data_IF_558449821556
#
_entry.id   IF_558449821556
#
_cell.length_a   1.000
_cell.length_b   1.000
_cell.length_c   1.000
_cell.angle_alpha   90.00
_cell.angle_beta   90.00
_cell.angle_gamma   90.00
#
_symmetry.space_group_name_H-M   'P 1'
#
loop_
_entity.id
_entity.type
_entity.pdbx_description
1 polymer ?
#
# COMPACT_ATOMS: atom_id res chain seq x y z
N UNK A 1 -3.06 8.14 -49.31
CA UNK A 1 -2.61 7.00 -49.70
C UNK A 1 -1.58 6.95 -48.57
N UNK A 2 -1.20 8.67 -48.02
CA UNK A 2 -0.01 8.57 -46.97
C UNK A 2 -0.35 9.23 -45.54
N UNK A 3 -1.93 8.86 -45.41
CA UNK A 3 -2.36 9.25 -43.93
C UNK A 3 -2.31 7.75 -42.82
N UNK A 4 -2.03 6.65 -43.48
CA UNK A 4 -1.80 5.42 -42.65
C UNK A 4 -0.57 5.41 -41.72
N UNK A 5 0.51 5.97 -42.34
CA UNK A 5 2.02 6.01 -42.09
C UNK A 5 1.88 6.72 -40.81
N UNK A 6 1.78 7.83 -40.63
CA UNK A 6 2.09 8.57 -39.58
C UNK A 6 1.02 8.35 -38.50
N UNK A 7 0.25 7.46 -38.50
CA UNK A 7 -0.62 6.94 -37.77
C UNK A 7 0.27 5.42 -36.95
N UNK A 8 1.03 4.98 -37.53
CA UNK A 8 1.64 3.80 -37.18
C UNK A 8 2.97 4.78 -36.48
N UNK A 9 3.52 5.58 -37.17
CA UNK A 9 4.82 6.21 -35.97
C UNK A 9 4.39 7.09 -34.55
N UNK A 10 3.07 7.56 -34.81
CA UNK A 10 2.62 8.30 -33.49
C UNK A 10 2.21 7.15 -32.21
N UNK A 11 1.86 5.90 -32.72
CA UNK A 11 1.97 4.99 -31.79
C UNK A 11 2.98 3.89 -31.41
N UNK A 12 4.07 4.26 -32.18
CA UNK A 12 5.26 3.79 -31.60
C UNK A 12 5.72 4.83 -30.53
N UNK A 13 5.50 5.96 -30.81
CA UNK A 13 6.00 6.98 -29.42
C UNK A 13 5.72 7.00 -28.14
N UNK A 14 4.28 6.75 -28.55
CA UNK A 14 3.52 6.66 -26.69
C UNK A 14 2.93 5.13 -26.75
N UNK A 15 3.89 4.54 -25.70
CA UNK A 15 3.95 3.02 -25.43
C UNK A 15 2.01 3.16 -24.68
N UNK A 16 1.40 2.85 -25.13
CA UNK A 16 -0.03 2.64 -24.40
C UNK A 16 0.75 1.98 -22.74
N UNK A 17 0.29 2.88 -21.93
CA UNK A 17 1.02 2.70 -20.16
C UNK A 17 0.26 1.90 -19.98
N UNK A 18 -0.36 0.58 -19.96
CA UNK A 18 -1.33 -0.19 -19.39
C UNK A 18 -1.50 -0.01 -18.69
N UNK A 19 -2.71 0.56 -18.07
CA UNK A 19 -3.15 0.84 -16.72
C UNK A 19 -3.38 -0.41 -15.94
N UNK A 20 -3.31 -1.85 -16.42
CA UNK A 20 -4.13 -2.84 -15.53
C UNK A 20 -2.71 -2.53 -14.54
N UNK A 21 -1.82 -2.47 -14.05
CA UNK A 21 -0.68 -2.88 -12.81
C UNK A 21 -1.02 -1.82 -11.72
N UNK A 22 -1.53 -0.33 -12.03
CA UNK A 22 -1.51 0.20 -11.29
C UNK A 22 -2.48 0.31 -9.98
N UNK A 23 -3.58 -0.17 -10.24
CA UNK A 23 -4.43 -0.27 -9.43
C UNK A 23 -4.36 -1.28 -8.35
N UNK A 24 -3.68 -2.81 -8.53
CA UNK A 24 -3.51 -3.34 -8.39
C UNK A 24 -2.34 -3.44 -7.01
N UNK A 25 -0.86 -2.17 -7.36
CA UNK A 25 -0.26 -2.20 -6.69
C UNK A 25 -0.95 -1.12 -5.48
N UNK A 26 -1.65 0.01 -5.96
CA UNK A 26 -2.16 0.86 -4.98
C UNK A 26 -3.00 -0.05 -3.80
N UNK A 27 -4.02 -0.96 -4.37
CA UNK A 27 -5.05 -1.86 -3.19
C UNK A 27 -3.38 -2.61 -2.11
N UNK A 28 -2.48 -3.35 -2.41
CA UNK A 28 -1.47 -3.71 -2.10
C UNK A 28 -1.08 -3.03 -1.39
N UNK A 29 -0.85 -1.38 -1.16
CA UNK A 29 -0.54 -0.89 -0.13
C UNK A 29 -1.42 -0.28 0.88
N UNK A 30 -2.71 -0.43 0.72
CA UNK A 30 -3.51 -0.33 1.34
C UNK A 30 -4.04 -1.18 1.78
N UNK A 31 -4.26 -2.71 1.68
CA UNK A 31 -4.07 -3.93 2.74
C UNK A 31 -2.62 -4.22 3.58
N UNK A 32 -1.23 -3.78 3.31
CA UNK A 32 -0.24 -3.29 3.95
C UNK A 32 -0.81 -2.39 5.19
N UNK A 33 -1.17 -1.21 4.44
CA UNK A 33 -2.03 -0.44 5.79
C UNK A 33 -2.82 -0.53 6.65
N UNK A 34 -3.73 -1.53 6.17
CA UNK A 34 -4.88 -2.43 6.91
C UNK A 34 -4.32 -3.06 7.86
N UNK A 35 -3.02 -3.55 7.56
CA UNK A 35 -2.90 -4.56 8.55
C UNK A 35 -1.76 -3.91 9.47
N UNK A 36 -1.06 -2.88 9.36
CA UNK A 36 -0.73 -2.32 10.25
C UNK A 36 -1.71 -1.44 11.20
N UNK A 37 -2.27 -0.96 10.92
CA UNK A 37 -3.12 -0.16 11.44
C UNK A 37 -4.26 -1.12 12.57
N UNK A 38 -4.58 -2.72 12.04
CA UNK A 38 -4.93 -3.82 13.00
C UNK A 38 -4.09 -3.63 14.27
N UNK A 39 -2.56 -4.32 14.09
CA UNK A 39 -1.53 -4.64 14.49
C UNK A 39 -2.00 -3.55 15.54
N UNK A 40 -1.66 -1.91 15.52
CA UNK A 40 -2.28 -0.50 16.44
C UNK A 40 -3.09 -0.86 17.01
N UNK A 41 -4.43 -1.46 16.76
CA UNK A 41 -5.42 -1.19 17.69
C UNK A 41 -5.52 -2.36 18.54
N UNK A 42 -4.84 -3.47 18.50
CA UNK A 42 -4.70 -4.46 18.92
C UNK A 42 -3.61 -4.19 20.38
N UNK A 43 -3.85 -4.75 21.84
CA UNK A 43 -2.77 -4.56 22.90
C UNK A 43 -1.55 -5.38 22.89
N UNK A 44 -0.79 -5.17 22.66
CA UNK A 44 0.64 -6.42 23.07
C UNK A 44 0.49 -7.46 24.02
N UNK A 45 -0.23 -7.84 24.55
CA UNK A 45 -0.88 -8.56 25.32
C UNK A 45 -1.96 -9.46 24.64
N UNK A 46 -2.59 -8.95 23.49
CA UNK A 46 -3.96 -9.81 22.99
C UNK A 46 -3.05 -11.17 22.41
N UNK A 47 -3.64 -11.82 22.71
CA UNK A 47 -3.39 -13.71 22.67
C UNK A 47 -3.91 -14.06 21.44
N UNK A 48 -3.90 -13.99 19.84
CA UNK A 48 -4.60 -14.31 19.34
C UNK A 48 -4.32 -16.04 18.68
N UNK A 49 -4.09 -17.05 19.29
CA UNK A 49 -3.89 -18.17 18.95
C UNK A 49 -4.33 -18.68 17.41
N UNK A 50 -3.49 -19.29 16.91
CA UNK A 50 -3.79 -19.70 15.54
C UNK A 50 -2.92 -20.65 15.27
N UNK A 51 -3.26 -21.74 15.15
CA UNK A 51 -2.86 -23.53 14.47
C UNK A 51 -3.14 -23.41 13.21
N UNK A 52 -1.62 -23.04 12.69
CA UNK A 52 -0.99 -23.77 11.51
C UNK A 52 -0.43 -24.67 11.19
N UNK A 53 -1.04 -25.91 10.40
CA UNK A 53 -0.27 -27.40 10.12
C UNK A 53 0.23 -26.61 9.14
N UNK A 54 1.54 -26.75 8.67
CA UNK A 54 2.01 -26.80 7.57
C UNK A 54 2.96 -28.12 6.72
N UNK A 55 2.98 -28.81 6.11
CA UNK A 55 3.90 -29.84 6.04
C UNK A 55 3.80 -30.63 7.01
N UNK A 56 3.30 -30.35 8.03
CA UNK A 56 3.43 -31.43 9.48
C UNK A 56 4.19 -30.86 10.27
N UNK A 57 4.24 -29.68 10.19
CA UNK A 57 5.38 -28.54 11.34
C UNK A 57 3.60 -28.27 12.08
N UNK A 58 3.42 -28.23 12.82
CA UNK A 58 2.53 -27.07 14.05
C UNK A 58 2.99 -26.44 14.08
N UNK A 59 2.89 -25.40 14.05
CA UNK A 59 3.42 -23.78 14.44
C UNK A 59 2.36 -23.26 15.12
N UNK A 60 2.16 -23.60 16.62
CA UNK A 60 1.87 -22.75 17.53
C UNK A 60 2.38 -21.70 17.58
N UNK A 61 1.10 -20.48 16.90
CA UNK A 61 1.95 -18.68 17.04
C UNK A 61 0.72 -17.81 17.13
N UNK A 62 0.97 -16.90 18.09
CA UNK A 62 0.28 -15.81 17.86
C UNK A 62 -0.08 -14.99 16.93
N UNK A 63 -1.16 -14.81 15.97
CA UNK A 63 -1.22 -14.29 14.92
C UNK A 63 -0.80 -12.90 14.86
N UNK A 64 -0.90 -12.15 16.27
CA UNK A 64 -0.53 -10.77 16.17
C UNK A 64 1.12 -10.40 16.03
N UNK A 65 1.68 -11.78 16.67
CA UNK A 65 3.31 -11.52 16.64
C UNK A 65 3.27 -11.86 14.99
N UNK A 66 2.96 -12.72 14.37
CA UNK A 66 3.33 -12.50 12.43
C UNK A 66 3.05 -11.37 12.09
N UNK A 67 1.79 -10.89 12.14
CA UNK A 67 1.04 -9.36 12.03
C UNK A 67 2.03 -8.18 12.04
N UNK A 68 2.55 -8.26 13.22
CA UNK A 68 3.72 -7.49 13.60
C UNK A 68 5.20 -7.74 13.03
N UNK A 69 5.59 -8.76 12.58
CA UNK A 69 6.65 -8.76 11.72
C UNK A 69 6.06 -8.55 10.50
N UNK A 70 5.44 -8.77 10.08
CA UNK A 70 4.75 -8.27 8.63
C UNK A 70 4.76 -6.72 8.72
N UNK A 71 4.65 -6.05 9.54
CA UNK A 71 4.32 -5.15 10.17
C UNK A 71 5.98 -3.88 9.27
N UNK A 72 6.78 -4.60 10.72
CA UNK A 72 7.93 -4.12 10.66
C UNK A 72 8.62 -4.23 9.21
N UNK A 73 8.38 -5.24 8.57
CA UNK A 73 9.14 -5.56 7.18
C UNK A 73 8.64 -4.59 6.33
N UNK A 74 7.69 -4.76 5.95
CA UNK A 74 6.69 -3.87 5.18
C UNK A 74 6.88 -2.06 5.59
N UNK A 75 7.02 -1.72 6.62
CA UNK A 75 6.69 -0.37 7.13
C UNK A 75 7.82 0.77 5.68
N UNK A 76 9.28 -0.05 5.59
CA UNK A 76 9.86 0.89 5.04
C UNK A 76 9.21 1.00 2.75
N UNK A 77 8.61 -0.31 2.61
CA UNK A 77 8.10 -0.47 0.94
C UNK A 77 6.57 0.43 1.34
N UNK A 78 6.44 0.51 2.74
CA UNK A 78 4.69 1.24 2.75
C UNK A 78 5.23 2.85 2.71
N UNK A 79 6.13 3.30 3.74
CA UNK A 79 6.69 4.29 3.35
C UNK A 79 7.14 5.01 2.06
N UNK A 80 8.19 4.13 1.50
CA UNK A 80 8.27 4.89 -0.15
C UNK A 80 7.52 4.48 -1.18
N UNK A 81 6.84 3.74 -0.69
CA UNK A 81 5.56 3.09 -2.10
C UNK A 81 4.23 4.19 -1.36
N UNK A 82 4.07 4.54 -0.46
CA UNK A 82 3.20 5.70 -0.19
C UNK A 82 3.58 6.91 -0.61
N UNK A 83 4.54 7.54 -0.36
CA UNK A 83 5.04 8.69 -0.90
C UNK A 83 5.32 9.04 -2.00
N UNK A 84 5.95 7.83 -2.57
CA UNK A 84 5.79 7.84 -4.23
C UNK A 84 4.27 8.01 -5.01
N UNK A 85 3.51 7.23 -4.17
CA UNK A 85 2.44 7.12 -5.02
C UNK A 85 1.62 8.72 -4.57
N UNK A 86 1.44 9.23 -3.12
CA UNK A 86 0.97 10.56 -3.36
C UNK A 86 1.70 12.03 -4.18
N UNK A 87 2.70 11.72 -3.87
CA UNK A 87 3.74 12.51 -5.49
C UNK A 87 3.07 12.18 -6.40
N UNK A 88 2.96 11.34 -7.04
CA UNK A 88 2.60 10.27 -8.46
C UNK A 88 1.13 11.37 -8.78
N UNK A 89 0.28 10.97 -7.88
CA UNK A 89 -1.28 11.60 -7.90
C UNK A 89 -1.55 13.13 -7.68
N UNK A 90 -0.50 13.68 -6.72
CA UNK A 90 -0.21 15.32 -6.68
C UNK A 90 -0.11 15.85 -8.19
N UNK A 91 1.27 15.73 -8.76
CA UNK A 91 1.48 15.84 -10.19
C UNK A 91 0.04 15.42 -11.23
N UNK A 92 -0.38 14.57 -11.13
CA UNK A 92 -1.40 14.03 -11.98
C UNK A 92 -2.68 14.81 -11.28
N UNK A 93 -3.12 15.02 -9.98
CA UNK A 93 -4.15 16.65 -9.65
C UNK A 93 -3.57 17.53 -10.53
N UNK A 94 -2.31 17.96 -10.73
CA UNK A 94 -2.28 19.11 -11.04
C UNK A 94 -2.56 19.05 -12.81
N UNK A 95 -2.37 18.40 -13.30
CA UNK A 95 -2.52 18.25 -14.94
C UNK A 95 -4.12 18.12 -14.99
N UNK A 96 -4.60 17.11 -14.21
CA UNK A 96 -6.17 16.58 -14.77
C UNK A 96 -7.24 18.07 -13.81
N UNK A 97 -7.12 18.01 -12.91
CA UNK A 97 -8.33 18.97 -12.24
C UNK A 97 -9.89 18.20 -11.77
N UNK A 98 -9.32 16.79 -11.87
CA UNK A 98 -10.58 16.04 -11.51
C UNK A 98 -10.57 15.63 -10.26
N UNK A 99 -11.58 16.36 -9.84
CA UNK A 99 -12.36 16.31 -8.36
C UNK A 99 -12.48 14.60 -7.29
N UNK A 100 -12.86 14.08 -9.02
CA UNK A 100 -12.74 12.44 -8.22
C UNK A 100 -11.08 11.89 -7.75
N UNK A 101 -9.98 12.03 -8.73
CA UNK A 101 -8.98 11.91 -8.29
C UNK A 101 -8.44 12.45 -6.87
N UNK A 102 -8.46 14.35 -6.93
CA UNK A 102 -8.58 14.92 -5.52
C UNK A 102 -8.98 13.68 -4.20
N UNK A 103 -10.78 13.18 -4.40
CA UNK A 103 -10.75 12.19 -3.03
C UNK A 103 -10.31 11.14 -3.06
N UNK A 104 -9.78 10.44 -4.31
CA UNK A 104 -8.90 9.28 -3.68
C UNK A 104 -7.17 9.46 -4.04
N UNK A 105 -6.46 10.40 -3.80
CA UNK A 105 -5.29 10.88 -3.56
C UNK A 105 -5.63 11.22 -1.41
N UNK A 106 -6.56 12.19 -1.24
CA UNK A 106 -6.18 12.35 0.17
C UNK A 106 -6.98 11.15 0.82
N UNK A 107 -7.99 10.32 0.29
CA UNK A 107 -8.13 8.84 1.45
C UNK A 107 -6.82 8.24 1.52
N UNK A 108 -6.19 7.74 -0.12
CA UNK A 108 -5.58 6.57 0.09
C UNK A 108 -4.51 7.65 0.70
N UNK A 109 -3.60 8.60 0.94
CA UNK A 109 -2.78 9.30 1.82
C UNK A 109 -2.75 8.77 3.16
N UNK A 110 -4.37 9.58 3.13
CA UNK A 110 -4.36 9.76 4.85
C UNK A 110 -4.51 8.45 5.42
N UNK A 111 -5.31 7.40 4.59
CA UNK A 111 -4.91 5.84 5.46
C UNK A 111 -3.80 5.84 5.45
N UNK A 112 -2.75 5.74 4.50
CA UNK A 112 -1.22 5.25 4.26
C UNK A 112 -0.49 5.75 5.43
N UNK A 113 -0.55 7.30 5.54
CA UNK A 113 0.10 8.23 7.06
C UNK A 113 -0.50 7.52 7.90
N UNK A 114 -1.43 7.43 8.31
CA UNK A 114 -2.29 7.45 9.53
C UNK A 114 -1.84 5.76 10.17
N UNK A 115 -1.71 5.16 9.23
CA UNK A 115 -0.94 3.59 9.25
C UNK A 115 0.35 3.59 9.88
N UNK A 116 1.28 4.37 8.98
CA UNK A 116 2.82 4.61 9.42
C UNK A 116 2.80 5.65 11.02
N UNK A 117 2.15 6.69 11.07
CA UNK A 117 1.96 7.29 12.04
C UNK A 117 1.35 6.18 13.34
N UNK A 118 0.58 5.64 13.13
CA UNK A 118 0.17 4.88 14.30
C UNK A 118 0.91 3.84 14.53
N UNK A 119 1.04 3.06 13.65
CA UNK A 119 2.15 2.01 13.92
C UNK A 119 3.36 2.59 14.29
N UNK A 120 4.11 3.73 14.38
CA UNK A 120 5.37 4.29 14.52
C UNK A 120 5.21 4.46 16.44
N UNK A 121 4.24 5.36 16.63
CA UNK A 121 3.76 5.47 17.67
C UNK A 121 3.39 4.35 18.68
N UNK A 122 2.57 3.09 18.01
CA UNK A 122 2.33 2.19 18.89
C UNK A 122 3.65 1.87 19.34
N UNK A 123 4.79 1.55 18.23
CA UNK A 123 6.14 0.93 18.53
C UNK A 123 6.89 1.38 19.33
N UNK A 124 6.57 2.32 19.96
CA UNK A 124 7.12 3.55 20.22
C UNK A 124 6.65 3.77 21.91
N UNK A 125 5.26 3.52 22.49
CA UNK A 125 4.61 3.58 23.49
C UNK A 125 4.62 1.82 24.01
N UNK A 126 4.85 1.51 23.73
CA UNK A 126 4.69 -0.11 23.82
C UNK A 126 6.15 -1.36 24.44
N UNK A 127 7.19 -0.99 23.25
CA UNK A 127 8.73 -1.10 23.08
C UNK A 127 9.26 -0.38 23.83
N UNK A 128 9.45 0.37 24.13
CA UNK A 128 10.60 1.79 24.41
C UNK A 128 10.01 2.76 25.86
#
# INVERSE_FOLDING_TARGET
>A
METLDQSLETKAIYPEQSGKGRGTFRYVLLLLALMMLIVTFNSPTSVWPVDFDFFGYRIHGNLFYWLFMVGIVAYIPLAIGGGGLFLYDLIKLFQSKRRRQVINLVVSSAIIFAALYGFNSWVFEEIF
#
